data_IF_811829057060
#
_entry.id   IF_811829057060
#
_cell.length_a   1.000
_cell.length_b   1.000
_cell.length_c   1.000
_cell.angle_alpha   90.00
_cell.angle_beta   90.00
_cell.angle_gamma   90.00
#
_symmetry.space_group_name_H-M   'P 1'
#
loop_
_entity.id
_entity.type
_entity.pdbx_description
1 polymer ?
#
# COMPACT_ATOMS: atom_id res chain seq x y z
N UNK A 1 18.35 2.02 18.59
CA UNK A 1 16.66 2.60 18.12
C UNK A 1 16.42 3.98 18.08
N UNK A 2 16.40 4.43 19.33
CA UNK A 2 15.97 6.19 19.95
C UNK A 2 16.71 6.90 18.79
N UNK A 3 18.08 7.08 19.26
CA UNK A 3 19.08 7.65 19.08
C UNK A 3 19.10 8.41 17.43
N UNK A 4 19.15 7.51 16.32
CA UNK A 4 18.73 7.84 15.14
C UNK A 4 18.14 8.91 15.10
N UNK A 5 16.57 8.79 15.55
CA UNK A 5 15.73 9.08 14.83
C UNK A 5 15.47 10.78 15.86
N UNK A 6 16.15 10.51 17.21
CA UNK A 6 16.67 12.01 17.97
C UNK A 6 17.58 12.93 17.38
N UNK A 7 18.79 12.42 16.58
CA UNK A 7 19.63 12.58 16.03
C UNK A 7 19.05 13.57 14.66
N UNK A 8 18.29 12.40 13.91
CA UNK A 8 17.57 12.91 12.52
C UNK A 8 16.84 13.76 13.12
N UNK A 9 15.73 13.86 13.76
CA UNK A 9 15.21 15.59 14.12
C UNK A 9 15.87 16.54 14.15
N UNK A 10 17.55 17.00 15.25
CA UNK A 10 18.12 17.42 15.30
C UNK A 10 18.24 18.35 14.35
N UNK A 11 19.25 17.58 13.53
CA UNK A 11 19.83 17.61 12.36
C UNK A 11 19.22 18.02 10.77
N UNK A 12 17.95 17.39 10.86
CA UNK A 12 17.53 17.48 9.42
C UNK A 12 16.57 18.79 9.29
N UNK A 13 16.28 19.75 9.86
CA UNK A 13 15.70 20.65 10.13
C UNK A 13 16.72 22.23 9.60
N UNK A 14 17.94 21.93 9.80
CA UNK A 14 19.15 22.62 10.17
C UNK A 14 19.75 22.53 8.48
N UNK A 15 19.53 21.55 7.48
CA UNK A 15 19.29 21.11 6.01
C UNK A 15 18.52 21.95 5.18
N UNK A 16 19.11 22.91 4.67
CA UNK A 16 18.55 23.82 3.39
C UNK A 16 18.77 22.77 2.46
N UNK A 17 17.82 22.40 1.49
CA UNK A 17 18.06 21.93 -0.01
C UNK A 17 18.85 22.78 -0.58
N UNK A 18 20.01 22.50 -0.92
CA UNK A 18 20.73 23.05 -2.11
C UNK A 18 20.51 22.74 -3.41
N UNK A 19 20.60 23.65 -4.33
CA UNK A 19 20.52 23.39 -5.66
C UNK A 19 21.53 22.16 -5.98
N UNK A 20 22.38 22.07 -5.96
CA UNK A 20 23.20 20.72 -6.19
C UNK A 20 22.31 19.64 -5.75
N UNK A 21 21.71 19.94 -4.52
CA UNK A 21 21.15 18.37 -4.03
C UNK A 21 19.83 18.03 -4.86
N UNK A 22 18.99 19.19 -5.34
CA UNK A 22 17.89 19.43 -5.88
C UNK A 22 18.00 18.98 -7.87
N UNK A 23 19.16 19.44 -8.18
CA UNK A 23 19.73 18.65 -9.87
C UNK A 23 20.55 17.59 -9.38
N UNK A 24 20.73 16.92 -8.13
CA UNK A 24 21.21 15.42 -8.41
C UNK A 24 19.97 14.45 -8.42
N UNK A 25 18.85 15.10 -7.72
CA UNK A 25 17.55 14.34 -7.23
C UNK A 25 16.97 14.05 -8.59
N UNK A 26 17.19 15.04 -10.01
CA UNK A 26 16.66 14.92 -10.82
C UNK A 26 16.80 13.57 -11.60
N UNK A 27 17.67 12.85 -10.98
CA UNK A 27 18.32 11.36 -11.92
C UNK A 27 17.49 10.54 -11.74
N UNK A 28 16.85 10.46 -10.71
CA UNK A 28 15.61 9.56 -10.20
C UNK A 28 14.18 9.61 -10.99
N UNK A 29 13.86 10.81 -11.12
CA UNK A 29 12.63 10.81 -12.19
C UNK A 29 13.00 10.13 -14.33
N UNK A 30 11.53 9.61 -14.20
CA UNK A 30 11.90 9.48 -15.53
C UNK A 30 12.05 10.57 -16.51
N UNK A 31 12.36 10.81 -17.46
CA UNK A 31 12.45 11.67 -18.24
C UNK A 31 11.01 12.65 -18.71
N UNK A 32 10.04 11.57 -18.97
CA UNK A 32 8.73 11.97 -18.89
C UNK A 32 8.23 12.62 -17.67
N UNK A 33 8.64 12.38 -16.60
CA UNK A 33 8.31 13.21 -15.35
C UNK A 33 8.93 14.49 -15.42
N UNK A 34 10.14 14.49 -15.43
CA UNK A 34 10.90 15.70 -15.55
C UNK A 34 10.23 16.66 -16.42
N UNK A 35 9.76 16.51 -17.03
CA UNK A 35 9.21 17.55 -18.00
C UNK A 35 7.94 18.02 -17.22
N UNK A 36 7.29 17.04 -16.68
CA UNK A 36 6.05 17.59 -16.08
C UNK A 36 6.64 18.49 -15.14
N UNK A 37 7.27 18.94 -14.45
CA UNK A 37 7.51 19.69 -13.21
C UNK A 37 7.35 20.95 -12.99
N UNK A 38 6.95 21.53 -14.55
CA UNK A 38 6.47 22.58 -14.97
C UNK A 38 5.35 22.98 -15.56
N UNK A 39 4.91 21.77 -15.55
CA UNK A 39 3.72 21.56 -16.91
C UNK A 39 2.30 22.40 -16.21
N UNK A 40 1.39 23.51 -16.63
CA UNK A 40 0.61 23.83 -16.38
C UNK A 40 -0.47 22.76 -16.61
N UNK A 41 -0.46 21.82 -16.40
CA UNK A 41 -1.52 20.36 -16.04
C UNK A 41 -0.96 20.47 -14.65
N UNK A 42 -1.90 21.21 -14.02
CA UNK A 42 -1.52 20.74 -12.20
C UNK A 42 -1.76 19.64 -12.05
N UNK A 43 -3.05 18.51 -11.99
CA UNK A 43 -2.28 16.90 -11.89
C UNK A 43 -1.28 16.34 -11.87
N UNK A 44 -1.02 16.88 -12.93
CA UNK A 44 0.29 16.21 -13.75
C UNK A 44 1.46 16.58 -13.23
N UNK A 45 1.63 18.18 -12.99
CA UNK A 45 2.65 18.45 -12.64
C UNK A 45 3.13 18.49 -10.79
N UNK A 46 1.45 18.17 -10.14
CA UNK A 46 1.60 17.88 -8.56
C UNK A 46 1.96 16.51 -8.69
N UNK A 47 2.16 15.57 -9.34
CA UNK A 47 2.48 14.16 -9.97
C UNK A 47 3.86 14.31 -9.60
N UNK A 48 4.31 14.84 -10.83
CA UNK A 48 5.94 14.84 -10.78
C UNK A 48 6.77 15.49 -9.57
N UNK A 49 6.17 16.65 -8.91
CA UNK A 49 6.56 17.72 -7.73
C UNK A 49 7.10 16.63 -6.45
N UNK A 50 5.86 15.61 -6.27
CA UNK A 50 5.73 14.48 -4.90
C UNK A 50 6.88 13.46 -5.32
N UNK A 51 7.04 12.91 -6.50
CA UNK A 51 8.49 12.04 -7.22
C UNK A 51 9.47 12.75 -7.01
N UNK A 52 9.82 14.04 -6.96
CA UNK A 52 10.74 15.12 -6.98
C UNK A 52 11.67 15.19 -5.78
N UNK A 53 10.16 15.57 -5.18
CA UNK A 53 10.20 16.04 -3.54
C UNK A 53 10.74 14.70 -2.62
N UNK A 54 10.28 13.39 -3.14
CA UNK A 54 10.99 12.56 -2.42
C UNK A 54 12.06 12.06 -2.68
N UNK A 55 12.34 12.46 -3.99
CA UNK A 55 13.97 12.20 -4.55
C UNK A 55 14.76 13.00 -3.75
N UNK A 56 14.26 14.54 -3.73
CA UNK A 56 15.46 15.21 -2.96
C UNK A 56 15.07 15.01 -1.48
N UNK A 57 14.58 14.61 -0.62
CA UNK A 57 14.75 13.84 0.77
C UNK A 57 15.56 12.63 0.61
N UNK A 58 15.72 11.57 -0.24
CA UNK A 58 16.41 10.75 -0.59
C UNK A 58 17.87 11.45 -0.58
N UNK A 59 17.90 12.09 -1.45
CA UNK A 59 19.74 12.68 -1.78
C UNK A 59 19.77 13.22 -0.52
N UNK A 60 19.10 14.14 0.46
CA UNK A 60 19.38 14.74 1.46
C UNK A 60 20.11 13.95 2.43
N UNK A 61 19.13 12.87 2.96
CA UNK A 61 19.73 11.66 3.57
C UNK A 61 20.24 11.15 3.66
N UNK A 62 21.29 10.74 2.71
CA UNK A 62 22.29 10.03 1.63
C UNK A 62 23.24 11.25 1.91
N UNK A 63 23.33 12.64 1.97
CA UNK A 63 24.80 13.74 2.23
C UNK A 63 24.35 13.53 3.80
N UNK A 64 23.29 13.40 5.18
CA UNK A 64 23.31 13.19 6.14
C UNK A 64 24.20 12.18 6.42
N UNK A 65 23.61 11.07 6.04
CA UNK A 65 24.38 9.14 6.69
C UNK A 65 25.81 9.58 6.33
N UNK A 66 26.44 10.61 5.81
CA UNK A 66 28.18 10.38 6.10
C UNK A 66 28.28 10.91 7.33
N UNK A 67 27.46 12.28 7.77
CA UNK A 67 27.89 13.00 9.31
C UNK A 67 27.71 12.14 10.46
N UNK A 68 27.16 10.55 10.76
CA UNK A 68 26.79 9.92 11.67
C UNK A 68 27.28 8.62 11.47
N UNK A 69 27.69 7.91 12.45
CA UNK A 69 27.54 6.15 12.11
C UNK A 69 26.02 5.62 12.74
N UNK A 70 25.07 7.01 13.39
CA UNK A 70 23.77 6.15 13.77
C UNK A 70 22.97 5.65 12.56
N UNK A 71 23.21 6.50 11.43
CA UNK A 71 22.62 5.59 9.96
C UNK A 71 23.62 4.85 9.54
N UNK A 72 24.02 3.54 9.87
CA UNK A 72 24.95 2.56 9.21
C UNK A 72 24.53 2.64 7.53
N UNK A 73 23.10 2.48 7.19
CA UNK A 73 22.80 2.30 5.97
C UNK A 73 21.61 3.14 5.23
N UNK A 74 21.74 3.68 3.81
CA UNK A 74 20.53 4.16 3.28
C UNK A 74 20.26 2.99 2.14
N UNK A 75 18.51 2.76 1.97
CA UNK A 75 18.25 1.00 0.81
C UNK A 75 18.24 2.27 -0.26
N UNK A 76 19.26 1.81 -1.66
CA UNK A 76 18.83 2.24 -2.79
C UNK A 76 17.33 2.47 -3.52
N UNK A 77 17.36 3.86 -4.12
CA UNK A 77 16.33 3.99 -4.00
C UNK A 77 16.34 4.74 -6.06
N UNK A 78 15.38 4.33 -6.69
CA UNK A 78 14.67 4.98 -8.25
C UNK A 78 16.15 4.99 -8.67
N UNK A 79 16.89 5.41 -9.32
CA UNK A 79 18.17 5.65 -10.31
C UNK A 79 19.49 4.59 -9.46
N UNK A 80 19.56 4.70 -8.57
CA UNK A 80 20.50 3.84 -6.97
C UNK A 80 20.03 2.18 -7.56
N UNK A 81 18.96 2.21 -7.42
CA UNK A 81 18.23 0.74 -8.26
C UNK A 81 18.95 -0.12 -8.72
N UNK A 82 18.51 -1.06 -9.05
CA UNK A 82 18.71 -1.77 -9.88
C UNK A 82 18.36 -1.29 -11.54
N UNK A 83 19.19 -1.48 -12.82
CA UNK A 83 18.46 -1.39 -13.63
C UNK A 83 17.30 -2.00 -14.55
N UNK A 84 17.10 -3.42 -14.05
CA UNK A 84 16.19 -3.98 -14.38
C UNK A 84 15.53 -4.97 -12.93
N UNK A 85 14.25 -4.94 -13.03
CA UNK A 85 13.69 -5.29 -11.60
C UNK A 85 12.94 -6.06 -12.12
N UNK A 86 12.78 -6.99 -11.14
CA UNK A 86 11.78 -8.69 -11.77
C UNK A 86 10.60 -8.55 -11.37
N UNK A 87 9.62 -8.66 -12.31
CA UNK A 87 8.23 -8.76 -12.40
C UNK A 87 7.75 -9.45 -11.62
N UNK A 88 6.34 -8.90 -11.09
CA UNK A 88 5.43 -9.91 -10.09
C UNK A 88 5.57 -11.37 -10.84
N UNK A 89 5.47 -12.10 -9.79
CA UNK A 89 5.61 -13.53 -10.12
C UNK A 89 4.44 -14.13 -8.90
N UNK A 90 3.82 -15.27 -8.96
CA UNK A 90 3.34 -15.84 -7.83
C UNK A 90 4.45 -16.67 -6.95
N UNK A 91 4.00 -16.16 -5.24
CA UNK A 91 5.23 -17.21 -4.74
C UNK A 91 6.57 -16.04 -4.58
N UNK A 92 6.37 -14.90 -5.07
CA UNK A 92 7.64 -13.88 -4.31
C UNK A 92 7.08 -13.12 -3.25
N UNK A 93 7.95 -13.54 -1.80
CA UNK A 93 7.61 -12.96 -0.96
C UNK A 93 9.04 -11.82 -0.20
N UNK A 94 9.12 -10.95 0.57
CA UNK A 94 9.90 -10.02 0.50
C UNK A 94 10.16 -8.72 -0.58
N UNK A 95 11.05 -7.73 -0.08
CA UNK A 95 11.53 -6.82 -0.46
C UNK A 95 12.24 -6.92 -2.07
N UNK A 96 11.48 -6.00 -2.82
CA UNK A 96 11.23 -5.72 -3.97
C UNK A 96 11.01 -4.45 -4.69
N UNK A 97 11.81 -4.17 -5.99
CA UNK A 97 12.12 -2.81 -6.70
C UNK A 97 10.55 -2.86 -7.65
N UNK A 98 9.92 -1.59 -7.54
CA UNK A 98 9.44 -1.10 -8.99
C UNK A 98 9.58 -0.73 -9.92
N UNK A 99 9.30 -0.51 -11.24
CA UNK A 99 9.86 -0.18 -11.93
C UNK A 99 10.50 1.41 -12.38
N UNK A 100 10.08 1.87 -11.30
CA UNK A 100 10.35 3.27 -11.10
C UNK A 100 11.84 3.55 -9.78
N UNK A 101 11.99 2.60 -9.19
CA UNK A 101 12.75 2.08 -8.56
C UNK A 101 12.28 2.32 -6.70
N UNK A 102 10.53 2.43 -6.49
CA UNK A 102 10.55 2.54 -5.10
C UNK A 102 10.41 1.02 -4.41
N UNK A 103 10.49 1.21 -3.75
CA UNK A 103 10.96 -0.22 -2.30
C UNK A 103 9.53 -0.88 -2.01
N UNK A 104 8.95 -1.90 -1.99
CA UNK A 104 7.91 -2.68 -2.18
C UNK A 104 8.25 -4.08 -1.42
N UNK A 105 7.54 -4.27 -0.10
CA UNK A 105 7.01 -5.56 -0.02
C UNK A 105 6.20 -6.29 -0.41
N UNK A 106 6.18 -7.37 -0.94
CA UNK A 106 5.43 -8.50 -1.95
C UNK A 106 4.89 -9.52 -1.08
N UNK A 107 3.95 -10.44 -0.75
CA UNK A 107 3.69 -11.42 -0.46
C UNK A 107 2.67 -11.98 -1.79
N UNK A 108 3.37 -13.89 -1.48
CA UNK A 108 2.62 -14.37 -3.22
C UNK A 108 2.91 -13.34 -4.49
N UNK A 109 4.01 -12.23 -4.65
CA UNK A 109 3.97 -11.21 -6.00
C UNK A 109 2.91 -10.25 -5.74
N UNK A 110 1.70 -9.96 -4.51
CA UNK A 110 1.23 -8.59 -4.65
C UNK A 110 1.76 -7.96 -3.59
N UNK A 111 1.53 -6.71 -4.16
CA UNK A 111 2.19 -5.60 -3.19
C UNK A 111 1.18 -5.36 -2.03
N UNK A 112 2.28 -5.26 -0.71
CA UNK A 112 1.42 -5.62 0.48
C UNK A 112 1.55 -3.95 1.04
N UNK A 113 3.21 -3.74 0.82
CA UNK A 113 2.99 -1.88 1.22
C UNK A 113 3.98 -1.52 0.17
N UNK A 114 4.18 -0.26 0.30
CA UNK A 114 5.30 0.65 -0.22
C UNK A 114 5.83 1.37 0.54
N UNK A 115 7.35 1.75 0.79
CA UNK A 115 8.17 2.78 1.41
C UNK A 115 8.67 3.55 0.64
N UNK A 116 8.66 4.83 1.04
CA UNK A 116 9.31 6.00 0.22
C UNK A 116 11.15 5.82 0.53
N UNK A 117 11.03 6.10 2.10
CA UNK A 117 12.76 5.50 2.41
C UNK A 117 12.78 4.18 3.51
N UNK A 118 13.46 3.76 3.04
CA UNK A 118 13.93 3.02 4.21
C UNK A 118 15.71 3.07 4.98
N UNK A 119 16.37 3.26 6.10
CA UNK A 119 17.25 3.40 6.78
C UNK A 119 17.49 1.79 7.55
N UNK A 120 18.74 1.82 7.68
CA UNK A 120 19.44 0.90 8.78
C UNK A 120 20.09 1.49 9.74
N UNK A 121 19.52 1.75 11.02
CA UNK A 121 20.63 2.12 12.07
C UNK A 121 21.65 1.23 12.59
N UNK A 122 22.66 1.82 13.24
CA UNK A 122 24.03 1.09 13.82
C UNK A 122 23.73 -0.10 14.46
N UNK A 123 22.52 -0.29 14.94
CA UNK A 123 21.89 -1.25 15.83
C UNK A 123 21.80 -2.44 14.70
N UNK A 124 21.83 -2.39 13.24
CA UNK A 124 21.12 -3.46 12.19
C UNK A 124 19.43 -3.46 12.37
N UNK A 125 18.95 -2.29 13.32
CA UNK A 125 17.61 -2.35 13.02
C UNK A 125 17.03 -1.24 11.61
N UNK A 126 16.05 -1.76 11.25
CA UNK A 126 14.87 -0.68 10.28
C UNK A 126 14.35 0.32 10.71
N UNK A 127 14.44 1.38 9.81
CA UNK A 127 13.18 2.51 10.03
C UNK A 127 13.09 2.93 8.60
N UNK A 128 11.68 3.43 8.36
CA UNK A 128 11.34 3.41 7.27
C UNK A 128 10.68 4.73 7.32
N UNK A 129 10.26 5.19 6.41
CA UNK A 129 9.95 6.82 6.28
C UNK A 129 8.67 6.84 4.84
N UNK A 130 7.87 8.48 4.88
CA UNK A 130 7.08 8.56 5.00
C UNK A 130 7.20 10.08 4.29
N UNK A 131 6.83 10.31 2.92
CA UNK A 131 6.91 11.55 2.28
C UNK A 131 5.53 12.32 1.50
N UNK A 132 5.43 13.35 2.50
CA UNK A 132 4.22 13.91 1.89
C UNK A 132 4.00 15.53 1.91
N UNK A 133 3.66 15.69 0.45
CA UNK A 133 3.59 16.99 0.06
C UNK A 133 2.53 18.01 0.32
N UNK A 134 1.04 16.98 0.52
CA UNK A 134 -0.31 17.92 0.68
C UNK A 134 -0.66 17.07 1.90
N UNK A 135 -1.82 17.89 2.87
CA UNK A 135 -2.44 17.55 3.87
C UNK A 135 -3.25 16.76 3.32
N UNK A 136 -4.08 16.74 2.17
CA UNK A 136 -4.92 15.97 2.01
C UNK A 136 -5.05 14.14 2.03
N UNK A 137 -3.63 13.52 2.44
CA UNK A 137 -3.25 12.26 2.23
C UNK A 137 -3.64 11.49 3.53
N UNK A 138 -4.30 12.65 4.58
CA UNK A 138 -4.18 11.94 5.50
C UNK A 138 -5.16 11.16 6.58
N UNK A 139 -6.53 10.67 5.69
CA UNK A 139 -7.38 9.91 6.42
C UNK A 139 -7.42 8.17 6.89
N UNK A 140 -6.53 7.84 5.63
CA UNK A 140 -6.01 6.43 5.63
C UNK A 140 -4.78 6.41 5.90
N UNK A 141 -3.87 7.41 6.12
CA UNK A 141 -2.67 7.43 6.58
C UNK A 141 -1.41 6.65 7.81
N UNK A 142 -2.83 7.05 8.95
CA UNK A 142 -2.68 6.22 10.42
C UNK A 142 -2.77 4.69 10.06
N UNK A 143 -3.71 4.27 9.64
CA UNK A 143 -4.00 2.73 9.52
C UNK A 143 -2.55 2.15 8.51
N UNK A 144 -2.52 2.84 7.42
CA UNK A 144 -1.32 2.20 6.90
C UNK A 144 0.26 2.49 6.94
N UNK A 145 0.59 3.44 8.10
CA UNK A 145 1.15 3.44 9.00
C UNK A 145 1.93 2.24 9.89
N UNK A 146 0.59 1.87 10.69
CA UNK A 146 0.61 1.01 12.06
C UNK A 146 1.10 -0.30 10.82
N UNK A 147 0.07 -0.71 10.03
CA UNK A 147 0.43 -1.86 9.32
C UNK A 147 2.08 -2.09 8.83
N UNK A 148 2.22 -0.82 8.23
CA UNK A 148 3.76 -1.04 7.32
C UNK A 148 4.80 -1.12 8.61
N UNK A 149 4.54 -0.98 9.77
CA UNK A 149 5.24 -1.24 11.00
C UNK A 149 4.53 -2.60 11.45
N UNK A 150 4.03 -3.25 11.88
CA UNK A 150 3.59 -4.56 11.92
C UNK A 150 4.30 -5.39 11.14
N UNK A 151 3.89 -5.17 9.94
CA UNK A 151 4.17 -6.00 8.63
C UNK A 151 6.17 -5.63 8.45
N UNK A 152 6.64 -4.47 8.56
CA UNK A 152 8.51 -4.78 8.81
C UNK A 152 9.14 -5.28 10.42
N UNK A 153 8.17 -4.92 11.53
CA UNK A 153 8.50 -5.70 12.42
C UNK A 153 8.41 -7.33 12.68
N UNK A 154 7.36 -7.50 11.77
CA UNK A 154 7.36 -9.64 11.88
C UNK A 154 8.45 -9.64 11.00
N UNK A 155 8.79 -9.23 9.41
CA UNK A 155 9.47 -9.73 8.64
C UNK A 155 10.75 -9.43 9.42
N UNK A 156 11.84 -8.95 10.63
CA UNK A 156 12.50 -8.68 10.62
C UNK A 156 13.00 -8.71 12.19
N UNK A 157 11.76 -9.53 12.34
CA UNK A 157 11.86 -10.04 14.18
C UNK A 157 12.05 -8.32 15.23
N UNK A 158 11.50 -7.42 14.59
CA UNK A 158 11.61 -5.97 15.52
C UNK A 158 10.75 -5.73 16.12
N UNK A 159 10.53 -5.84 17.35
CA UNK A 159 9.28 -5.60 18.57
C UNK A 159 9.16 -3.59 18.27
N UNK A 160 9.49 -2.96 17.48
CA UNK A 160 9.08 -1.61 17.28
C UNK A 160 10.33 -1.27 15.99
N UNK A 161 9.07 -0.51 14.87
CA UNK A 161 9.86 -0.13 14.24
C UNK A 161 9.87 1.66 13.81
N UNK A 162 11.32 1.98 14.07
CA UNK A 162 11.10 3.78 13.59
C UNK A 162 10.14 4.19 12.40
N UNK A 163 9.58 5.47 12.57
CA UNK A 163 9.12 5.77 11.20
C UNK A 163 9.75 7.29 11.51
N UNK A 164 9.74 7.30 10.11
CA UNK A 164 9.70 9.37 9.41
C UNK A 164 8.98 9.43 8.51
N UNK A 165 8.32 10.40 9.03
CA UNK A 165 7.06 11.70 8.32
C UNK A 165 8.18 12.78 8.06
N UNK A 166 8.18 12.97 6.72
CA UNK A 166 8.72 14.05 6.02
C UNK A 166 7.79 14.52 5.40
N UNK A 167 7.80 16.18 5.45
CA UNK A 167 7.02 17.06 4.74
C UNK A 167 7.49 18.24 4.37
N UNK A 168 7.15 18.52 2.62
CA UNK A 168 6.72 20.12 2.80
C UNK A 168 6.39 20.62 2.84
N UNK A 169 5.02 20.69 3.83
CA UNK A 169 4.21 21.73 4.52
C UNK A 169 3.98 21.16 5.86
N UNK A 170 3.90 22.25 6.71
CA UNK A 170 3.47 21.86 8.11
C UNK A 170 1.81 21.05 8.59
N UNK A 171 2.09 19.91 9.23
CA UNK A 171 1.05 18.99 9.04
C UNK A 171 0.64 18.82 10.21
N UNK A 172 1.97 19.27 11.18
CA UNK A 172 2.32 18.91 12.92
C UNK A 172 1.11 19.33 13.80
N UNK A 173 -0.11 19.89 13.24
CA UNK A 173 -1.63 20.37 14.02
C UNK A 173 -2.34 18.96 13.48
N UNK A 174 -2.56 18.44 12.47
CA UNK A 174 -3.06 17.58 12.05
C UNK A 174 -3.69 16.21 13.06
N UNK A 175 -4.88 15.91 13.35
CA UNK A 175 -5.45 14.86 14.56
C UNK A 175 -4.52 13.73 14.31
N UNK A 176 -4.10 13.27 12.98
CA UNK A 176 -3.95 11.89 12.70
C UNK A 176 -1.95 12.41 13.03
N UNK A 177 -1.95 13.51 12.64
CA UNK A 177 0.08 13.50 12.74
C UNK A 177 -0.03 13.69 14.04
N UNK A 178 -0.57 14.49 15.35
CA UNK A 178 -0.41 13.84 16.75
C UNK A 178 -0.39 12.71 17.13
N UNK A 179 -1.36 12.17 16.62
CA UNK A 179 -1.65 10.80 17.21
C UNK A 179 -0.85 9.64 17.03
N UNK A 180 -0.21 9.71 15.44
CA UNK A 180 1.61 9.15 15.27
C UNK A 180 2.27 9.57 15.79
N UNK A 181 2.91 10.50 16.17
CA UNK A 181 4.09 11.54 17.38
C UNK A 181 3.83 10.97 18.57
N UNK A 182 2.80 10.30 19.21
CA UNK A 182 2.95 10.07 20.44
C UNK A 182 3.27 8.50 20.60
N UNK A 183 3.85 8.24 19.68
CA UNK A 183 4.56 6.83 19.68
C UNK A 183 6.31 7.14 20.18
N UNK A 184 6.59 7.20 20.80
CA UNK A 184 8.18 7.70 20.77
C UNK A 184 9.61 7.33 19.63
N UNK A 185 9.36 6.33 18.79
CA UNK A 185 9.70 5.84 17.70
C UNK A 185 9.41 6.54 16.36
N UNK A 186 8.19 7.67 16.43
CA UNK A 186 8.10 8.22 15.18
C UNK A 186 8.48 9.63 15.20
N UNK A 187 9.07 10.38 14.02
CA UNK A 187 9.00 11.37 13.95
C UNK A 187 8.45 12.54 12.80
N UNK A 188 8.31 13.32 13.11
CA UNK A 188 8.38 14.61 11.78
C UNK A 188 9.42 15.40 11.24
N UNK A 189 9.52 15.41 10.11
CA UNK A 189 10.86 15.90 10.02
C UNK A 189 10.54 17.33 8.79
N UNK A 190 10.15 18.30 9.19
CA UNK A 190 9.92 19.34 8.18
C UNK A 190 11.00 20.05 7.48
N UNK A 191 10.95 20.08 5.60
CA UNK A 191 12.11 20.76 4.97
C UNK A 191 11.15 21.95 3.99
N UNK A 192 12.03 22.60 3.33
CA UNK A 192 11.31 23.74 2.44
C UNK A 192 9.98 23.32 0.89
N UNK A 193 9.27 24.18 1.33
CA UNK A 193 8.25 24.02 0.07
C UNK A 193 8.70 23.57 -0.92
N UNK A 194 7.72 22.59 -1.77
CA UNK A 194 8.04 22.47 -3.46
C UNK A 194 8.02 23.45 -3.89
N UNK A 195 7.63 24.38 -3.47
CA UNK A 195 7.88 25.86 -4.44
C UNK A 195 9.06 26.73 -4.17
N UNK A 196 9.38 26.77 -3.01
CA UNK A 196 10.97 27.41 -3.10
C UNK A 196 11.78 26.47 -3.43
N UNK A 197 11.71 25.00 -3.28
CA UNK A 197 12.38 24.34 -3.93
C UNK A 197 12.48 24.46 -5.98
N UNK A 198 11.51 24.72 -6.35
CA UNK A 198 10.98 24.62 -7.89
C UNK A 198 11.78 26.15 -7.90
N UNK A 199 11.52 26.99 -6.89
CA UNK A 199 12.33 28.38 -7.38
C UNK A 199 13.77 28.50 -7.65
N UNK A 200 14.93 26.99 -7.29
CA UNK A 200 15.89 27.11 -7.16
C UNK A 200 16.45 26.45 -8.73
N UNK A 201 15.61 26.02 -9.24
CA UNK A 201 15.87 25.47 -10.89
C UNK A 201 14.80 25.83 -12.18
N UNK A 202 15.22 26.49 -13.12
CA UNK A 202 15.04 26.66 -14.01
C UNK A 202 14.13 25.42 -15.28
N UNK A 203 13.12 25.61 -15.98
CA UNK A 203 12.79 24.11 -17.04
C UNK A 203 14.18 23.86 -18.12
N UNK A 204 14.92 24.79 -18.36
CA UNK A 204 15.90 24.63 -19.20
C UNK A 204 17.05 23.25 -18.62
N UNK A 205 17.29 23.91 -16.79
CA UNK A 205 17.86 22.80 -16.17
C UNK A 205 17.01 21.31 -16.51
N UNK A 206 16.26 21.07 -16.79
CA UNK A 206 15.22 19.94 -16.85
C UNK A 206 16.09 18.78 -18.30
N UNK A 207 16.77 19.55 -19.31
CA UNK A 207 17.13 19.02 -20.43
C UNK A 207 18.29 18.43 -20.31
N UNK A 208 19.12 18.20 -19.26
CA UNK A 208 20.42 17.96 -18.47
C UNK A 208 20.06 16.37 -18.05
N UNK A 209 20.78 15.68 -18.39
CA UNK A 209 20.42 14.31 -17.73
C UNK A 209 21.68 13.94 -16.79
N UNK A 210 21.17 14.04 -15.61
CA UNK A 210 21.94 14.00 -14.44
C UNK A 210 23.01 12.29 -14.76
N UNK A 211 24.00 12.17 -14.38
CA UNK A 211 24.21 10.77 -14.35
C UNK A 211 23.92 9.97 -13.28
N UNK A 212 23.19 8.34 -13.80
CA UNK A 212 22.53 7.79 -13.71
C UNK A 212 23.28 7.29 -12.06
N UNK A 213 23.93 6.92 -11.68
CA UNK A 213 24.47 6.07 -10.62
C UNK A 213 25.13 6.72 -9.78
N UNK A 214 25.41 7.51 -8.69
CA UNK A 214 26.52 8.13 -7.56
C UNK A 214 26.85 6.76 -6.82
N UNK A 215 28.36 6.94 -6.32
CA UNK A 215 28.93 5.63 -5.64
C UNK A 215 28.79 6.90 -4.26
N UNK A 216 28.40 5.99 -3.48
CA UNK A 216 27.97 6.11 -1.66
C UNK A 216 28.05 5.40 -1.10
N UNK A 217 28.89 5.86 0.17
CA UNK A 217 29.59 4.83 0.77
C UNK A 217 28.76 3.79 1.83
N UNK A 218 27.46 4.51 2.21
CA UNK A 218 26.38 3.93 2.84
C UNK A 218 25.26 3.25 2.58
N UNK A 219 25.35 3.25 1.01
CA UNK A 219 24.23 2.96 0.14
C UNK A 219 24.50 1.91 0.00
N UNK A 220 23.01 0.77 -0.04
CA UNK A 220 23.05 -0.98 0.43
C UNK A 220 21.76 -1.19 -0.62
N UNK A 221 21.85 -2.26 -1.18
CA UNK A 221 20.60 -3.36 -2.19
C UNK A 221 19.43 -3.24 -1.38
N UNK A 222 18.11 -3.67 -1.33
CA UNK A 222 17.42 -4.53 -0.79
C UNK A 222 17.54 -6.01 -0.43
N UNK A 223 18.44 -6.41 -1.38
CA UNK A 223 19.15 -7.33 -1.14
C UNK A 223 20.00 -7.82 -0.22
N UNK A 224 20.60 -7.04 0.23
CA UNK A 224 21.32 -7.01 1.67
C UNK A 224 20.46 -6.93 2.90
N UNK A 225 19.89 -6.88 2.87
CA UNK A 225 18.33 -6.44 3.91
C UNK A 225 17.96 -8.17 3.68
N UNK A 226 18.53 -9.34 4.62
CA UNK A 226 17.49 -9.90 4.40
C UNK A 226 16.56 -10.63 5.70
N UNK A 227 15.68 -10.67 5.52
CA UNK A 227 14.11 -10.86 6.66
C UNK A 227 14.68 -12.21 7.68
N UNK A 228 14.55 -11.47 8.92
CA UNK A 228 14.70 -12.63 10.16
C UNK A 228 13.87 -13.51 10.13
N UNK A 229 12.89 -13.56 9.76
CA UNK A 229 11.67 -14.53 9.00
C UNK A 229 11.07 -14.21 7.92
N UNK A 230 11.93 -15.53 7.42
CA UNK A 230 11.15 -15.77 5.92
C UNK A 230 9.96 -16.20 5.95
N UNK A 231 8.94 -15.50 5.50
CA UNK A 231 7.29 -15.72 5.25
C UNK A 231 6.83 -16.53 4.07
N UNK A 232 6.02 -17.65 3.94
CA UNK A 232 4.74 -17.98 2.65
C UNK A 232 4.04 -16.68 3.07
N UNK A 233 3.78 -15.90 2.12
CA UNK A 233 2.44 -15.09 2.79
C UNK A 233 1.03 -16.20 2.25
N UNK A 234 1.25 -16.86 1.10
CA UNK A 234 -0.09 -17.56 0.61
C UNK A 234 -0.18 -18.82 1.72
N UNK A 235 0.58 -19.51 2.41
CA UNK A 235 0.58 -20.05 3.81
C UNK A 235 -0.20 -19.40 4.54
N UNK A 236 0.23 -18.29 5.20
CA UNK A 236 -0.82 -17.28 6.20
C UNK A 236 -2.13 -16.86 5.36
N UNK A 237 -1.83 -16.54 3.59
CA UNK A 237 -3.60 -16.31 3.73
C UNK A 237 -4.20 -17.37 3.64
N UNK A 238 -4.07 -18.79 3.85
CA UNK A 238 -4.72 -20.00 3.43
C UNK A 238 -4.99 -20.45 4.97
N UNK A 239 -3.86 -20.23 5.69
CA UNK A 239 -4.36 -20.64 7.50
C UNK A 239 -5.35 -19.22 7.46
N UNK A 240 -5.38 -18.29 7.34
CA UNK A 240 -6.52 -16.82 7.47
C UNK A 240 -7.91 -17.16 6.85
N UNK A 241 -7.52 -17.51 5.76
CA UNK A 241 -8.84 -18.44 5.18
C UNK A 241 -9.73 -19.36 5.62
N UNK A 242 -8.73 -20.46 6.02
CA UNK A 242 -9.86 -21.35 6.39
C UNK A 242 -10.16 -20.89 7.96
N UNK A 243 -9.16 -20.26 8.86
CA UNK A 243 -9.90 -19.76 10.01
C UNK A 243 -10.52 -19.12 10.05
N UNK A 244 -11.30 -18.00 8.96
CA UNK A 244 -12.48 -17.58 8.98
C UNK A 244 -13.74 -18.33 8.32
N UNK A 245 -13.41 -19.36 7.47
CA UNK A 245 -14.45 -20.78 6.85
C UNK A 245 -14.66 -21.84 8.17
N UNK A 246 -13.60 -21.74 8.90
CA UNK A 246 -14.37 -22.59 10.24
C UNK A 246 -15.25 -21.59 11.13
N UNK A 247 -14.89 -20.91 11.29
CA UNK A 247 -15.67 -19.56 11.96
C UNK A 247 -16.99 -19.36 11.58
N UNK A 248 -17.36 -19.24 10.37
CA UNK A 248 -18.27 -19.36 9.76
C UNK A 248 -19.10 -20.63 9.77
N UNK A 249 -18.85 -21.82 9.47
CA UNK A 249 -19.46 -23.09 9.16
C UNK A 249 -19.83 -23.37 10.96
N UNK A 250 -18.71 -22.78 12.27
CA UNK A 250 -19.14 -23.55 13.46
C UNK A 250 -19.96 -23.15 14.11
N UNK A 251 -20.95 -22.51 13.85
CA UNK A 251 -21.59 -21.38 14.41
C UNK A 251 -20.97 -20.34 15.04
N UNK A 252 -19.35 -20.08 15.33
CA UNK A 252 -18.56 -19.36 15.83
C UNK A 252 -19.18 -17.71 15.38
N UNK A 253 -18.74 -16.49 16.15
CA UNK A 253 -18.89 -15.35 15.91
C UNK A 253 -17.72 -15.19 15.19
N UNK A 254 -18.03 -14.37 13.91
CA UNK A 254 -17.00 -13.57 13.37
C UNK A 254 -16.23 -12.74 14.17
N UNK A 255 -16.77 -12.32 14.97
CA UNK A 255 -15.80 -11.70 16.20
C UNK A 255 -14.83 -12.01 16.94
N UNK A 256 -14.90 -12.92 17.12
CA UNK A 256 -13.92 -13.77 17.63
C UNK A 256 -13.00 -14.07 16.68
N UNK A 257 -12.91 -13.88 15.68
CA UNK A 257 -11.56 -13.63 14.66
C UNK A 257 -11.20 -12.26 14.45
N UNK A 258 -11.56 -10.95 15.22
CA UNK A 258 -11.27 -10.39 15.75
C UNK A 258 -10.41 -9.70 16.31
N UNK A 259 -10.06 -10.85 17.84
CA UNK A 259 -9.21 -11.22 18.52
C UNK A 259 -7.37 -11.55 18.20
N UNK A 260 -6.78 -11.16 18.76
CA UNK A 260 -4.90 -11.08 18.44
C UNK A 260 -5.30 -13.16 18.03
N UNK A 261 -4.52 -13.49 17.44
CA UNK A 261 -4.23 -15.01 16.82
C UNK A 261 -3.08 -15.24 17.05
N UNK A 262 -2.20 -16.19 16.75
CA UNK A 262 -1.12 -17.03 16.10
C UNK A 262 -0.97 -16.41 14.79
N UNK A 263 -1.66 -15.62 14.08
CA UNK A 263 -1.42 -15.67 12.30
C UNK A 263 -1.49 -14.24 12.20
N UNK A 264 -0.05 -13.83 12.12
CA UNK A 264 0.27 -12.31 12.18
C UNK A 264 -0.35 -11.51 11.76
N UNK A 265 -1.03 -10.48 11.48
CA UNK A 265 -1.90 -9.38 10.74
C UNK A 265 -1.55 -8.84 9.87
N UNK A 266 -0.30 -9.23 8.93
CA UNK A 266 -0.46 -8.84 8.25
C UNK A 266 -0.84 -9.44 7.04
N UNK A 267 -1.64 -10.06 6.37
CA UNK A 267 -2.79 -10.36 5.88
C UNK A 267 -3.83 -9.07 5.53
N UNK A 268 -3.52 -8.54 4.63
CA UNK A 268 -4.64 -7.52 4.31
C UNK A 268 -6.33 -7.42 3.37
N UNK A 269 -5.97 -8.89 2.91
CA UNK A 269 -7.07 -9.60 1.86
C UNK A 269 -6.78 -11.49 2.04
N UNK A 270 -8.29 -11.89 2.02
CA UNK A 270 -8.27 -13.16 2.25
C UNK A 270 -9.45 -13.49 0.74
N UNK A 271 -8.84 -14.16 -0.18
CA UNK A 271 -9.75 -14.67 -1.40
C UNK A 271 -9.85 -16.06 -1.17
N UNK A 272 -11.08 -16.19 -0.94
CA UNK A 272 -11.61 -17.67 -0.61
C UNK A 272 -11.93 -18.51 -1.87
N UNK A 273 -11.96 -17.79 -2.72
CA UNK A 273 -12.17 -18.69 -4.45
C UNK A 273 -12.97 -18.10 -5.41
N UNK A 274 -12.95 -18.77 -6.30
CA UNK A 274 -13.83 -18.79 -7.35
C UNK A 274 -15.03 -18.98 -7.46
N UNK A 275 -16.40 -18.64 -8.12
CA UNK A 275 -17.67 -19.04 -7.38
C UNK A 275 -17.81 -19.88 -8.48
N UNK A 276 -18.99 -20.99 -8.12
CA UNK A 276 -19.56 -22.28 -9.01
C UNK A 276 -20.48 -20.98 -10.04
N UNK A 277 -21.01 -21.92 -11.02
CA UNK A 277 -21.98 -21.34 -11.29
C UNK A 277 -23.37 -21.45 -10.34
N UNK A 278 -23.30 -21.94 -9.53
CA UNK A 278 -25.16 -22.55 -8.91
C UNK A 278 -24.54 -21.22 -7.88
N UNK A 279 -23.13 -20.89 -7.30
CA UNK A 279 -23.11 -19.49 -6.05
C UNK A 279 -23.13 -18.55 -7.07
N UNK A 280 -22.96 -18.25 -8.41
CA UNK A 280 -23.59 -16.69 -9.12
C UNK A 280 -25.14 -16.71 -9.17
N UNK A 281 -25.86 -17.91 -9.46
CA UNK A 281 -26.59 -18.00 -9.06
C UNK A 281 -27.69 -17.65 -7.73
N UNK A 282 -26.61 -17.47 -6.87
CA UNK A 282 -27.23 -17.27 -5.27
C UNK A 282 -27.11 -15.42 -5.07
N UNK A 283 -26.07 -15.15 -5.87
CA UNK A 283 -26.02 -13.48 -5.98
C UNK A 283 -27.26 -12.65 -6.54
N UNK A 284 -28.24 -13.14 -6.66
CA UNK A 284 -29.61 -12.59 -7.26
C UNK A 284 -29.86 -11.32 -6.50
N UNK A 285 -31.35 -11.16 -6.35
CA UNK A 285 -31.68 -10.39 -5.26
C UNK A 285 -30.98 -10.35 -3.79
N UNK A 286 -30.74 -11.17 -3.54
CA UNK A 286 -30.40 -11.14 -1.80
C UNK A 286 -29.24 -10.29 -1.88
N UNK A 287 -28.05 -10.41 -3.15
CA UNK A 287 -27.05 -9.69 -2.87
C UNK A 287 -26.72 -9.18 -4.54
N UNK A 288 -27.20 -7.93 -5.11
CA UNK A 288 -27.40 -7.66 -6.09
C UNK A 288 -26.45 -6.77 -6.35
N UNK A 289 -25.41 -7.23 -7.58
CA UNK A 289 -24.29 -6.35 -8.25
C UNK A 289 -25.39 -5.39 -8.49
N UNK A 290 -24.48 -4.29 -8.26
CA UNK A 290 -24.82 -2.76 -9.20
C UNK A 290 -23.28 -2.57 -9.96
N UNK A 291 -23.30 -2.14 -11.22
CA UNK A 291 -22.40 -1.94 -12.12
C UNK A 291 -22.72 -0.40 -13.19
N UNK A 292 -22.38 1.08 -12.52
CA UNK A 292 -22.71 2.23 -12.96
C UNK A 292 -24.57 2.46 -12.89
N UNK A 293 -24.74 1.65 -11.55
CA UNK A 293 -26.46 1.84 -11.44
C UNK A 293 -27.34 0.45 -12.20
N UNK A 294 -26.69 0.00 -13.20
CA UNK A 294 -27.18 -1.52 -13.80
C UNK A 294 -27.11 -2.26 -12.81
N UNK A 295 -28.64 -3.06 -12.19
CA UNK A 295 -28.72 -4.23 -11.52
C UNK A 295 -28.32 -5.03 -12.45
N UNK A 296 -26.88 -6.02 -12.33
CA UNK A 296 -26.65 -7.57 -13.04
C UNK A 296 -27.58 -8.34 -13.07
N UNK A 297 -28.30 -8.98 -13.10
CA UNK A 297 -28.70 -10.73 -13.08
C UNK A 297 -27.83 -11.81 -13.01
N UNK A 298 -27.79 -12.81 -12.72
CA UNK A 298 -27.26 -13.73 -12.71
C UNK A 298 -26.57 -14.63 -14.10
N UNK A 299 -27.66 -14.44 -15.02
CA UNK A 299 -27.21 -15.06 -16.32
C UNK A 299 -26.38 -14.02 -17.36
N UNK A 300 -26.56 -12.51 -16.86
CA UNK A 300 -25.84 -11.09 -17.38
C UNK A 300 -24.44 -11.64 -17.13
N UNK A 301 -24.65 -11.81 -15.61
CA UNK A 301 -22.97 -12.36 -14.89
C UNK A 301 -21.92 -13.11 -15.60
N UNK A 302 -22.81 -14.14 -15.65
CA UNK A 302 -22.07 -15.41 -16.46
C UNK A 302 -21.69 -15.69 -18.02
N UNK A 303 -22.67 -14.46 -18.58
CA UNK A 303 -22.71 -14.00 -20.36
C UNK A 303 -21.07 -12.78 -20.13
N UNK A 304 -21.17 -12.24 -19.22
CA UNK A 304 -19.86 -10.91 -19.60
C UNK A 304 -19.07 -11.08 -18.88
N UNK A 305 -19.33 -12.11 -17.85
CA UNK A 305 -17.76 -11.78 -17.12
C UNK A 305 -17.43 -13.73 -17.27
N UNK A 306 -16.19 -13.97 -17.47
CA UNK A 306 -15.40 -15.65 -17.10
C UNK A 306 -15.51 -16.06 -15.28
N UNK A 307 -15.54 -14.85 -14.81
CA UNK A 307 -14.67 -15.45 -13.46
C UNK A 307 -15.44 -14.92 -12.45
N UNK A 308 -15.85 -15.23 -10.96
CA UNK A 308 -16.06 -14.24 -10.04
C UNK A 308 -15.69 -14.84 -8.67
N UNK A 309 -14.79 -13.87 -8.27
CA UNK A 309 -13.99 -14.03 -7.46
C UNK A 309 -14.47 -13.74 -5.81
N UNK A 310 -14.77 -14.07 -4.47
CA UNK A 310 -15.21 -13.74 -3.90
C UNK A 310 -14.03 -13.88 -3.00
N UNK A 311 -14.07 -12.70 -1.90
CA UNK A 311 -12.92 -12.07 -1.16
C UNK A 311 -13.04 -11.52 -0.07
N UNK A 312 -12.68 -11.07 0.95
CA UNK A 312 -12.73 -10.05 2.10
C UNK A 312 -11.35 -9.35 2.28
N UNK A 313 -11.79 -8.18 2.86
CA UNK A 313 -10.29 -7.21 3.02
C UNK A 313 -10.21 -7.37 5.06
N UNK A 314 -8.94 -7.14 5.08
CA UNK A 314 -8.94 -7.29 6.38
C UNK A 314 -8.53 -6.08 6.74
N UNK A 315 -8.79 -5.37 8.30
CA UNK A 315 -9.40 -6.07 9.29
C UNK A 315 -10.73 -6.04 9.66
N UNK A 316 -11.23 -5.14 8.93
CA UNK A 316 -13.18 -4.89 8.93
C UNK A 316 -13.81 -6.01 8.30
N UNK A 317 -13.05 -6.85 8.22
CA UNK A 317 -13.66 -8.37 7.34
C UNK A 317 -14.56 -7.81 6.57
N UNK A 318 -14.36 -6.65 5.54
CA UNK A 318 -15.22 -6.32 4.24
C UNK A 318 -15.18 -6.98 3.25
N UNK A 319 -16.65 -7.74 2.64
CA UNK A 319 -16.34 -8.12 1.46
C UNK A 319 -15.94 -7.67 0.51
N UNK A 320 -15.61 -8.32 -0.66
CA UNK A 320 -15.63 -7.95 -2.05
C UNK A 320 -15.50 -9.00 -2.83
N UNK A 321 -16.59 -8.77 -3.86
CA UNK A 321 -16.71 -9.50 -5.29
C UNK A 321 -15.66 -8.97 -6.45
N UNK A 322 -14.83 -9.89 -7.20
CA UNK A 322 -13.89 -9.68 -8.38
C UNK A 322 -14.41 -10.24 -9.46
N UNK A 323 -14.83 -9.50 -10.54
CA UNK A 323 -15.16 -9.77 -12.06
C UNK A 323 -14.42 -9.81 -13.25
N UNK A 324 -14.19 -10.97 -13.70
CA UNK A 324 -13.44 -10.75 -14.46
C UNK A 324 -14.15 -10.82 -16.07
N UNK A 325 -13.89 -9.98 -16.30
CA UNK A 325 -14.58 -9.31 -17.71
C UNK A 325 -13.91 -9.83 -19.02
N UNK A 326 -15.05 -10.85 -19.45
CA UNK A 326 -14.58 -11.24 -20.68
C UNK A 326 -13.76 -11.01 -21.69
N UNK A 327 -14.09 -9.49 -22.54
CA UNK A 327 -13.74 -9.30 -23.19
C UNK A 327 -12.38 -8.06 -23.04
N UNK A 328 -11.94 -7.97 -21.76
CA UNK A 328 -11.03 -7.24 -21.57
C UNK A 328 -10.29 -7.86 -20.57
N UNK A 329 -9.18 -8.03 -20.64
CA UNK A 329 -7.88 -8.66 -19.14
C UNK A 329 -7.92 -7.61 -18.09
N UNK A 330 -9.06 -7.41 -17.24
CA UNK A 330 -9.46 -6.50 -16.40
C UNK A 330 -10.62 -7.56 -15.60
N UNK A 331 -10.20 -6.81 -14.04
CA UNK A 331 -11.36 -7.27 -13.27
C UNK A 331 -12.10 -5.97 -12.37
N UNK A 332 -13.33 -6.14 -12.65
CA UNK A 332 -14.06 -5.27 -11.72
C UNK A 332 -14.30 -5.32 -10.26
N UNK A 333 -14.04 -4.70 -9.66
CA UNK A 333 -13.87 -4.52 -7.58
C UNK A 333 -15.44 -3.95 -7.16
N UNK A 334 -16.67 -5.33 -7.04
CA UNK A 334 -17.10 -5.19 -6.17
C UNK A 334 -17.33 -4.54 -4.85
N UNK A 335 -17.60 -3.58 -3.94
CA UNK A 335 -17.70 -3.63 -2.71
C UNK A 335 -19.07 -3.49 -2.32
N UNK A 336 -19.23 -3.41 -1.03
CA UNK A 336 -20.68 -3.56 -0.40
C UNK A 336 -21.41 -2.00 -0.44
N UNK A 337 -22.47 -2.13 -0.91
CA UNK A 337 -23.58 -0.89 -0.82
C UNK A 337 -24.57 -0.57 0.04
N UNK A 338 -23.71 -0.18 1.49
CA UNK A 338 -24.23 0.27 2.75
C UNK A 338 -25.72 1.20 2.16
N UNK A 339 -26.12 1.20 0.92
CA UNK A 339 -27.41 2.57 1.45
C UNK A 339 -28.28 1.35 0.91
N UNK A 340 -28.54 0.27 0.05
CA UNK A 340 -29.01 -0.35 -0.61
C UNK A 340 -28.48 -1.94 -0.75
N UNK A 341 -27.84 -2.77 -0.07
CA UNK A 341 -27.99 -3.76 0.05
C UNK A 341 -26.88 -4.28 -1.04
N UNK A 342 -26.29 -5.57 -1.08
CA UNK A 342 -25.49 -6.35 -2.25
C UNK A 342 -23.85 -5.69 -2.22
N UNK A 343 -23.94 -5.63 -3.51
CA UNK A 343 -22.74 -4.92 -4.11
C UNK A 343 -22.52 -3.61 -5.05
N UNK A 344 -21.81 -2.48 -5.20
CA UNK A 344 -21.30 -1.64 -6.24
C UNK A 344 -20.46 -1.64 -6.41
N UNK A 345 -20.01 -1.43 -8.29
CA UNK A 345 -18.92 -1.20 -8.85
C UNK A 345 -17.95 0.01 -7.92
N UNK A 346 -16.83 -0.52 -7.49
CA UNK A 346 -16.17 0.56 -7.58
C UNK A 346 -15.43 1.39 -8.27
N UNK A 347 -15.20 2.80 -8.83
CA UNK A 347 -15.38 3.61 -9.92
C UNK A 347 -13.68 3.37 -10.22
N UNK A 348 -13.02 3.33 -8.90
CA UNK A 348 -11.11 3.41 -9.20
C UNK A 348 -10.86 1.98 -9.75
N UNK A 349 -10.66 2.18 -10.88
CA UNK A 349 -10.18 1.07 -11.81
C UNK A 349 -8.75 0.18 -10.68
N UNK A 350 -9.22 -0.63 -10.79
CA UNK A 350 -7.94 -1.44 -9.83
C UNK A 350 -6.89 -1.34 -10.57
N UNK A 351 -6.03 -0.66 -9.91
CA UNK A 351 -4.32 0.28 -10.14
C UNK A 351 -3.70 -1.38 -10.96
N UNK A 352 -2.68 -1.20 -12.40
CA UNK A 352 -1.70 -2.31 -12.53
C UNK A 352 -1.43 -2.67 -11.33
N UNK A 353 -2.10 -4.16 -10.83
CA UNK A 353 -2.03 -4.75 -9.59
C UNK A 353 -1.12 -5.89 -9.74
N UNK A 354 0.11 -6.28 -11.08
CA UNK A 354 0.66 -7.19 -11.45
C UNK A 354 0.64 -8.39 -10.85
N UNK A 355 0.59 -8.66 -9.74
CA UNK A 355 0.19 -9.31 -8.70
C UNK A 355 -0.42 -9.26 -8.10
N UNK A 356 -1.64 -9.45 -8.16
CA UNK A 356 -2.63 -9.54 -7.39
C UNK A 356 -3.58 -9.78 -8.45
N UNK A 357 -3.36 -9.41 -10.17
CA UNK A 357 -3.42 -10.11 -10.82
C UNK A 357 -3.62 -11.15 -11.49
N UNK A 358 -2.33 -12.03 -11.20
CA UNK A 358 -2.00 -13.09 -11.53
C UNK A 358 -2.34 -13.66 -10.24
N UNK A 359 -3.05 -13.78 -8.79
CA UNK A 359 -3.37 -14.07 -8.06
C UNK A 359 -5.10 -14.50 -8.31
N UNK A 360 -5.49 -13.46 -8.73
CA UNK A 360 -7.10 -13.66 -9.07
C UNK A 360 -6.96 -14.40 -10.35
N UNK A 361 -6.15 -14.20 -11.12
CA UNK A 361 -6.12 -15.35 -12.58
C UNK A 361 -5.85 -16.94 -12.36
N UNK A 362 -5.04 -17.05 -10.96
CA UNK A 362 -4.96 -18.65 -10.88
C UNK A 362 -5.63 -19.06 -9.51
N UNK A 363 -6.70 -18.70 -8.69
CA UNK A 363 -7.95 -18.89 -8.27
C UNK A 363 -8.73 -19.80 -9.15
N UNK A 364 -9.04 -20.93 -8.92
CA UNK A 364 -10.00 -21.87 -9.79
C UNK A 364 -11.58 -21.35 -8.98
N UNK A 365 -12.82 -21.97 -9.87
CA UNK A 365 -13.86 -22.73 -9.06
C UNK A 365 -14.09 -23.31 -8.18
N UNK A 366 -14.10 -22.76 -6.81
CA UNK A 366 -14.19 -23.62 -5.63
C UNK A 366 -15.43 -23.70 -4.62
N UNK A 367 -15.88 -22.53 -4.77
CA UNK A 367 -17.05 -21.82 -3.61
C UNK A 367 -18.32 -22.15 -4.13
N UNK A 368 -19.29 -23.25 -3.77
CA UNK A 368 -20.67 -23.62 -3.83
C UNK A 368 -21.14 -22.38 -3.09
N UNK A 369 -22.43 -22.36 -3.24
CA UNK A 369 -23.75 -21.62 -2.89
C UNK A 369 -23.61 -21.44 -1.63
N UNK A 370 -23.86 -22.67 -0.62
CA UNK A 370 -24.14 -22.38 0.68
C UNK A 370 -22.96 -22.13 1.12
N UNK A 371 -22.04 -22.26 1.18
CA UNK A 371 -20.81 -21.76 1.81
C UNK A 371 -20.62 -20.25 1.35
N UNK A 372 -20.27 -19.85 0.14
CA UNK A 372 -20.35 -18.36 -0.50
C UNK A 372 -21.95 -17.69 0.63
N UNK A 373 -22.59 -18.15 0.88
CA UNK A 373 -24.34 -17.23 1.15
C UNK A 373 -23.82 -17.28 3.11
N UNK A 374 -23.06 -18.75 3.76
CA UNK A 374 -22.82 -18.17 5.05
C UNK A 374 -21.45 -17.56 5.12
N UNK A 375 -20.72 -17.23 4.71
CA UNK A 375 -19.29 -16.11 3.99
C UNK A 375 -20.43 -14.75 4.01
N UNK A 376 -21.58 -14.76 3.18
CA UNK A 376 -21.84 -12.72 2.80
C UNK A 376 -22.97 -12.74 4.58
N UNK A 377 -23.57 -13.94 4.59
CA UNK A 377 -24.67 -13.97 5.79
C UNK A 377 -24.07 -12.84 7.16
N UNK A 378 -22.77 -13.47 7.04
CA UNK A 378 -21.55 -13.52 8.33
C UNK A 378 -21.13 -12.16 8.35
N UNK A 379 -20.75 -11.31 6.90
CA UNK A 379 -20.70 -9.96 7.43
C UNK A 379 -21.31 -9.02 7.35
N UNK A 380 -22.13 -8.26 8.58
CA UNK A 380 -22.57 -7.31 8.20
C UNK A 380 -22.86 -6.42 7.22
N UNK A 381 -21.73 -5.82 6.49
CA UNK A 381 -21.87 -4.98 5.85
C UNK A 381 -22.16 -4.98 4.10
N UNK A 382 -22.91 -6.09 3.94
CA UNK A 382 -23.34 -6.68 2.54
C UNK A 382 -25.33 -6.36 2.79
N UNK A 383 -25.43 -6.37 3.65
CA UNK A 383 -27.18 -6.56 4.16
C UNK A 383 -27.14 -5.08 4.31
N UNK A 384 -28.91 -4.72 4.00
CA UNK A 384 -29.47 -3.05 4.03
C UNK A 384 -29.05 -2.82 5.14
N UNK A 385 -28.99 -1.76 5.40
CA UNK A 385 -29.72 -0.75 6.65
C UNK A 385 -30.89 -1.33 7.06
N UNK A 386 -31.29 -2.20 8.18
CA UNK A 386 -32.49 -2.57 8.72
C UNK A 386 -33.12 -0.82 9.24
N UNK A 387 -34.01 -0.59 8.72
CA UNK A 387 -34.56 0.51 9.26
C UNK A 387 -34.66 1.05 10.78
N UNK A 388 -34.76 1.55 11.57
CA UNK A 388 -34.78 1.81 13.03
C UNK A 388 -36.30 1.29 12.86
N UNK A 389 -36.34 0.57 13.97
CA UNK A 389 -37.86 -0.12 14.32
C UNK A 389 -38.72 1.16 14.88
N UNK A 390 -39.46 1.64 13.68
CA UNK A 390 -40.85 2.52 14.77
C UNK A 390 -40.75 2.41 15.89
N UNK A 391 -40.39 3.22 17.14
CA UNK A 391 -41.03 3.51 18.47
C UNK A 391 -41.89 3.39 17.95
N UNK A 392 -43.34 2.17 18.26
CA UNK A 392 -44.75 2.41 18.31
C UNK A 392 -44.92 3.47 19.70
N UNK A 393 -46.06 4.45 19.59
CA UNK A 393 -46.46 5.50 20.39
C UNK A 393 -46.76 4.39 22.00
#
# INVERSE_FOLDING_TARGET
MLQMITWLDKNFCSLKPTRAVIMRALRHLRPADRKKLFSEDIPEMRTAEGRWFEAIIYEMILDLSLQTDLILAVVARGADGPSRVRRAQLGQNGLFYSNIGDIKVRGNGQDLAEVDLMLVDHTGALTFGEIITSPADLKEFEEEIHYKKQLLGYLYGQPAVPFLLISSVDISRTAVVRRLLKEPDNVLLTTASCEDLKALIRPRDLKRSPPRKVRHEKLISISDIVPRRPFDYKELHDERMQSIINAVTSEGSIRELGTPDEIPPIVKKVLFGGLYPSAVRMLDSRYPIRIKGKIYDPDAIQREFSKVVLAVNLPEYKPVIYLRRRNKREYLKMVPNNRSGGFKFESRRTPHMAGFYLWLESVRPSLGAELARGLLDAFPAVHAPTAPAARRP
#
